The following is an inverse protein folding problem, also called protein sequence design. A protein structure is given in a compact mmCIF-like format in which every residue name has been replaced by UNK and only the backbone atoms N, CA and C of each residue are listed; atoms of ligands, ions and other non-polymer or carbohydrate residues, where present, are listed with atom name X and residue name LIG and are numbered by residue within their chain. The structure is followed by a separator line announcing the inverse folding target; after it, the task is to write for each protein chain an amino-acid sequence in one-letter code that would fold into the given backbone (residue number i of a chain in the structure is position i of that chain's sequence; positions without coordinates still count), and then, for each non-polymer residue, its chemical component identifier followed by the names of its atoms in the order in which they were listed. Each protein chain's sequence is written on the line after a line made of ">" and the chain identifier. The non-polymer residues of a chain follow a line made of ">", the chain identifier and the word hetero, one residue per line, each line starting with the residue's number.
data_IF_647685855066
#
_entry.id   IF_647685855066
#
_cell.length_a   1.000
_cell.length_b   1.000
_cell.length_c   1.000
_cell.angle_alpha   90.00
_cell.angle_beta   90.00
_cell.angle_gamma   90.00
#
_symmetry.space_group_name_H-M   'P 1'
#
loop_
_entity.id
_entity.type
_entity.pdbx_description
1 polymer ?
#
# COMPACT_ATOMS: atom_id res chain seq x y z
N UNK A 1 23.90 -27.55 4.83
CA UNK A 1 22.71 -27.47 5.74
C UNK A 1 21.55 -27.06 4.02
N UNK A 2 20.19 -27.89 4.48
CA UNK A 2 19.26 -27.82 3.32
C UNK A 2 18.62 -26.50 3.38
N UNK A 3 18.69 -25.80 3.02
CA UNK A 3 17.72 -24.12 2.52
C UNK A 3 16.60 -24.80 1.88
N UNK A 4 15.51 -23.88 2.56
CA UNK A 4 13.87 -23.61 2.25
C UNK A 4 13.96 -23.44 1.07
N UNK A 5 13.08 -23.59 0.35
CA UNK A 5 12.95 -23.16 -1.41
C UNK A 5 12.36 -21.50 -0.66
N UNK A 6 11.48 -21.07 0.17
CA UNK A 6 10.76 -20.19 0.22
C UNK A 6 12.03 -19.16 1.53
N UNK A 7 13.03 -19.44 1.70
CA UNK A 7 14.42 -18.61 2.29
C UNK A 7 14.64 -17.26 1.25
N UNK A 8 14.79 -17.38 0.26
CA UNK A 8 15.14 -16.02 -0.61
C UNK A 8 13.91 -15.37 -0.90
N UNK A 9 12.98 -15.94 -0.61
CA UNK A 9 11.56 -14.87 -1.06
C UNK A 9 10.95 -14.21 0.59
N UNK A 10 11.22 -15.51 1.62
CA UNK A 10 11.22 -14.46 2.72
C UNK A 10 12.09 -13.13 3.13
N UNK A 11 13.61 -13.88 2.93
CA UNK A 11 14.33 -12.92 2.99
C UNK A 11 14.06 -11.46 1.93
N UNK A 12 13.83 -11.85 0.92
CA UNK A 12 13.81 -10.37 0.18
C UNK A 12 12.23 -10.04 0.90
N UNK A 13 11.09 -10.62 1.42
CA UNK A 13 9.97 -10.14 1.40
C UNK A 13 10.45 -9.19 2.86
N UNK A 14 11.09 -9.80 3.90
CA UNK A 14 11.45 -8.75 4.88
C UNK A 14 12.47 -7.77 4.50
N UNK A 15 13.08 -7.52 3.61
CA UNK A 15 13.65 -6.22 3.15
C UNK A 15 12.61 -5.42 2.74
N UNK A 16 11.96 -5.84 1.56
CA UNK A 16 10.91 -4.91 1.39
C UNK A 16 9.94 -4.22 2.07
N UNK A 17 9.70 -4.95 2.87
CA UNK A 17 8.80 -5.07 4.44
C UNK A 17 9.56 -3.75 5.23
N UNK A 18 10.52 -4.04 5.21
CA UNK A 18 11.00 -2.66 5.76
C UNK A 18 11.17 -1.39 5.33
N UNK A 19 11.20 -1.50 3.60
CA UNK A 19 11.29 -0.24 3.10
C UNK A 19 10.58 -0.12 2.84
N UNK A 20 9.18 -0.84 2.39
CA UNK A 20 8.09 -0.18 2.52
C UNK A 20 6.83 -0.12 3.20
N UNK A 21 7.42 -0.27 4.46
CA UNK A 21 6.15 -0.18 5.87
C UNK A 21 5.45 0.71 5.60
N UNK A 22 5.78 2.15 5.50
CA UNK A 22 4.97 3.01 5.28
C UNK A 22 4.08 3.41 4.37
N UNK A 23 4.02 2.22 2.75
CA UNK A 23 3.45 2.12 2.05
C UNK A 23 2.62 1.24 2.00
N UNK A 24 2.80 0.03 2.67
CA UNK A 24 1.73 -0.72 2.74
C UNK A 24 1.27 -0.81 3.62
N UNK A 25 1.16 -0.32 4.96
CA UNK A 25 0.97 -0.02 6.26
C UNK A 25 0.76 1.59 6.22
N UNK A 26 -0.11 2.50 5.34
CA UNK A 26 -0.82 3.93 6.06
C UNK A 26 -1.37 4.03 6.96
N UNK A 27 -0.55 5.27 7.57
CA UNK A 27 -1.28 5.39 9.00
C UNK A 27 -1.43 6.92 9.42
N UNK A 28 -0.77 7.70 8.13
CA UNK A 28 -0.32 8.94 7.78
C UNK A 28 -1.14 9.96 7.10
N UNK A 29 -1.52 11.43 6.95
CA UNK A 29 -1.71 11.77 5.52
C UNK A 29 -0.27 12.09 4.93
N UNK A 30 0.80 11.92 5.52
CA UNK A 30 2.36 11.86 4.91
C UNK A 30 2.43 10.37 4.23
N UNK A 31 1.95 9.72 4.97
CA UNK A 31 2.38 7.65 4.28
C UNK A 31 1.42 7.84 3.38
N UNK A 32 0.59 8.66 3.14
CA UNK A 32 -0.54 8.23 2.56
C UNK A 32 -0.09 9.12 0.71
N UNK A 33 0.13 10.48 0.89
CA UNK A 33 1.05 10.99 -0.11
C UNK A 33 1.98 10.72 -0.85
N UNK A 34 3.04 10.03 0.56
CA UNK A 34 4.47 9.32 -0.11
C UNK A 34 3.65 8.15 -1.17
N UNK A 35 2.64 7.62 -0.57
CA UNK A 35 2.22 6.22 -1.70
C UNK A 35 1.95 6.74 -2.38
N UNK A 36 1.02 7.74 -2.62
CA UNK A 36 0.50 8.66 -4.18
C UNK A 36 1.58 8.45 -4.97
N UNK A 37 2.15 9.13 -4.62
CA UNK A 37 3.73 9.43 -5.00
C UNK A 37 4.30 8.38 -5.82
N UNK A 38 4.21 7.42 -5.72
CA UNK A 38 5.07 6.33 -5.81
C UNK A 38 4.07 5.56 -6.55
N UNK A 39 3.14 5.34 -6.48
CA UNK A 39 1.95 4.71 -7.26
C UNK A 39 2.23 5.56 -8.54
N UNK A 40 2.24 6.67 -8.51
CA UNK A 40 1.80 7.62 -9.92
C UNK A 40 3.46 7.20 -10.99
N UNK A 41 4.95 7.01 -10.21
CA UNK A 41 6.02 7.34 -10.14
C UNK A 41 5.93 5.25 -10.96
N UNK A 42 5.36 4.72 -10.23
CA UNK A 42 5.18 3.09 -11.15
C UNK A 42 4.28 3.05 -11.91
N UNK A 43 2.99 3.48 -12.28
CA UNK A 43 2.53 3.76 -13.64
C UNK A 43 3.04 4.26 -14.81
N UNK A 44 4.19 4.98 -14.50
CA UNK A 44 5.18 5.44 -15.94
C UNK A 44 5.82 4.83 -15.67
N UNK A 45 6.30 3.82 -15.64
CA UNK A 45 7.59 2.76 -15.29
C UNK A 45 7.12 1.92 -16.05
N UNK A 46 5.96 1.27 -15.44
CA UNK A 46 4.96 -0.23 -15.70
C UNK A 46 5.00 -0.38 -17.00
N UNK A 47 5.17 -1.68 -17.92
CA UNK A 47 4.24 -2.12 -19.18
C UNK A 47 3.61 -2.11 -19.38
N UNK A 48 2.45 -2.22 -20.62
CA UNK A 48 0.98 -2.34 -20.91
C UNK A 48 1.28 -4.22 -20.95
N UNK A 49 2.64 -4.76 -20.78
CA UNK A 49 2.70 -6.06 -21.06
C UNK A 49 2.48 -6.52 -19.41
N UNK A 50 0.87 -7.75 -20.35
CA UNK A 50 0.36 -8.50 -19.36
C UNK A 50 2.11 -9.75 -18.30
N UNK A 51 1.82 -9.55 -17.63
CA UNK A 51 2.73 -9.86 -16.31
C UNK A 51 4.09 -9.48 -16.34
N UNK A 52 3.82 -8.20 -16.18
CA UNK A 52 4.86 -7.37 -15.61
C UNK A 52 4.85 -7.33 -13.98
N UNK A 53 6.18 -8.04 -13.58
CA UNK A 53 5.87 -7.70 -11.99
C UNK A 53 5.30 -6.43 -11.28
N UNK A 54 5.45 -5.00 -12.25
CA UNK A 54 5.38 -4.08 -11.31
C UNK A 54 3.47 -3.60 -11.03
N UNK A 55 3.05 -4.64 -12.04
CA UNK A 55 1.40 -4.66 -12.09
C UNK A 55 1.10 -5.03 -10.47
N UNK A 56 1.92 -6.34 -10.29
CA UNK A 56 1.54 -7.15 -9.02
C UNK A 56 1.85 -5.80 -8.12
N UNK A 57 3.03 -4.99 -7.84
CA UNK A 57 3.37 -4.17 -6.99
C UNK A 57 2.39 -3.29 -6.76
N UNK A 58 2.20 -2.43 -7.92
CA UNK A 58 1.24 -0.90 -8.14
C UNK A 58 -0.45 -2.02 -7.51
N UNK A 59 -1.07 -2.87 -7.93
CA UNK A 59 -1.85 -3.94 -7.06
C UNK A 59 -2.25 -3.60 -5.40
N UNK A 60 -0.44 -3.73 -4.97
CA UNK A 60 -0.77 -4.04 -3.50
C UNK A 60 -0.40 -2.54 -3.00
N UNK A 61 0.11 -1.56 -3.47
CA UNK A 61 -0.07 -0.18 -2.61
C UNK A 61 -1.34 0.07 -3.36
N UNK A 62 -1.95 0.06 -4.38
CA UNK A 62 -3.74 0.43 -4.42
C UNK A 62 -4.43 -0.22 -3.33
N UNK A 63 -4.39 -1.49 -2.61
CA UNK A 63 -4.85 -2.11 -2.07
C UNK A 63 -4.88 -1.16 -0.38
N UNK A 64 -3.76 -0.67 -0.09
CA UNK A 64 -3.15 -0.10 0.85
C UNK A 64 -4.04 1.14 1.19
N UNK A 65 -3.65 1.88 -0.50
CA UNK A 65 -4.12 3.40 -0.34
C UNK A 65 -6.17 3.48 -0.02
N UNK A 66 -6.38 2.70 -0.48
CA UNK A 66 -8.13 2.29 -0.64
C UNK A 66 -8.33 1.91 0.94
N UNK A 67 -7.55 1.18 1.45
CA UNK A 67 -8.16 0.77 2.57
C UNK A 67 -7.62 1.94 3.49
N UNK A 68 -6.60 2.65 3.63
CA UNK A 68 -6.39 3.94 4.33
C UNK A 68 -7.89 5.07 4.17
N UNK A 69 -8.27 5.25 2.69
CA UNK A 69 -9.05 5.96 1.99
C UNK A 69 -10.63 5.48 2.68
N UNK A 70 -11.09 4.39 2.72
CA UNK A 70 -11.89 3.60 4.01
C UNK A 70 -12.14 3.99 4.76
N UNK A 71 -10.70 3.86 5.96
CA UNK A 71 -10.68 4.43 7.42
C UNK A 71 -10.82 5.56 7.01
N UNK A 72 -10.82 6.30 6.43
CA UNK A 72 -10.74 8.36 6.85
C UNK A 72 -12.19 8.39 6.73
N UNK A 73 -13.00 7.73 5.07
CA UNK A 73 -14.33 7.80 5.29
C UNK A 73 -14.76 7.58 6.12
N UNK A 74 -15.01 6.97 7.37
CA UNK A 74 -15.74 6.13 8.18
C UNK A 74 -15.33 6.78 9.01
N UNK A 75 -14.20 7.23 9.40
CA UNK A 75 -14.19 8.35 10.24
C UNK A 75 -14.91 9.48 10.41
N UNK A 76 -14.78 10.12 8.82
CA UNK A 76 -15.45 11.88 8.82
C UNK A 76 -17.43 11.11 9.11
N UNK A 77 -17.46 10.10 8.20
CA UNK A 77 -18.90 9.66 8.63
C UNK A 77 -19.41 9.76 10.20
N UNK A 78 -18.53 9.02 11.12
CA UNK A 78 -18.59 9.13 12.23
C UNK A 78 -18.93 10.56 12.92
N UNK A 79 -18.08 11.07 12.48
CA UNK A 79 -17.84 12.65 13.20
C UNK A 79 -19.59 13.47 12.93
N UNK A 80 -19.56 13.05 11.67
CA UNK A 80 -20.63 14.13 11.02
C UNK A 80 -22.06 13.32 11.58
N UNK A 81 -22.68 11.95 11.75
CA UNK A 81 -23.54 11.36 12.61
C UNK A 81 -23.17 12.27 13.73
N UNK A 82 -22.30 12.00 14.46
CA UNK A 82 -22.08 12.48 16.20
C UNK A 82 -22.66 13.71 15.95
N UNK A 83 -22.00 14.75 14.84
CA UNK A 83 -22.59 16.01 14.73
C UNK A 83 -23.83 16.41 15.15
N UNK A 84 -24.31 15.69 14.06
CA UNK A 84 -26.06 15.35 13.62
C UNK A 84 -27.02 15.46 14.96
N UNK A 85 -26.49 14.17 15.90
CA UNK A 85 -27.05 13.93 16.96
C UNK A 85 -27.12 14.70 18.27
N UNK A 86 -25.85 15.69 18.44
CA UNK A 86 -25.86 17.18 19.19
C UNK A 86 -27.18 18.48 18.85
#
# INVERSE_FOLDING_TARGET
>A
MKTLKSDNLVNSFLVFSAIASNILHIKTAKDYAQALEIIEDLFSQANDKVGDPLHDLIDLISRAIEKYELSQDNIIAFEKKANDLS
#
